data_IF_566220737864
#
_entry.id   IF_566220737864
#
_cell.length_a   1.000
_cell.length_b   1.000
_cell.length_c   1.000
_cell.angle_alpha   90.00
_cell.angle_beta   90.00
_cell.angle_gamma   90.00
#
_symmetry.space_group_name_H-M   'P 1'
#
loop_
_entity.id
_entity.type
_entity.pdbx_description
1 polymer ?
#
# COMPACT_ATOMS: atom_id res chain seq x y z
N UNK A 1 52.69 -54.94 36.42
CA UNK A 1 52.72 -54.64 35.35
C UNK A 1 52.27 -53.41 34.73
N UNK A 2 52.26 -52.19 34.99
CA UNK A 2 52.03 -50.92 34.66
C UNK A 2 51.85 -50.91 32.91
N UNK A 3 50.52 -50.60 32.65
CA UNK A 3 50.38 -49.98 31.45
C UNK A 3 50.41 -48.88 31.18
N UNK A 4 51.62 -47.69 30.41
CA UNK A 4 51.54 -46.51 30.14
C UNK A 4 50.70 -45.96 28.65
N UNK A 5 49.17 -45.35 28.89
CA UNK A 5 48.34 -45.41 27.92
C UNK A 5 48.93 -43.80 26.96
N UNK A 6 49.16 -44.35 25.70
CA UNK A 6 49.99 -43.16 24.93
C UNK A 6 48.37 -42.27 24.31
N UNK A 7 48.42 -40.96 24.58
CA UNK A 7 47.35 -40.07 24.45
C UNK A 7 47.80 -39.71 22.77
N UNK A 8 47.00 -39.84 21.88
CA UNK A 8 46.70 -39.77 20.36
C UNK A 8 46.70 -38.17 20.37
N UNK A 9 47.68 -37.07 19.64
CA UNK A 9 47.77 -35.50 19.64
C UNK A 9 46.32 -35.42 18.94
N UNK A 10 45.15 -34.05 19.53
CA UNK A 10 43.77 -33.85 18.42
C UNK A 10 44.44 -33.26 17.45
N UNK A 11 43.67 -33.19 16.08
CA UNK A 11 44.05 -32.75 14.78
C UNK A 11 43.21 -30.61 15.55
N UNK A 12 44.18 -30.58 14.66
CA UNK A 12 44.18 -28.96 14.21
C UNK A 12 42.84 -28.63 13.62
N UNK A 13 42.19 -27.28 14.60
CA UNK A 13 41.13 -27.10 13.77
C UNK A 13 41.03 -26.24 12.02
N UNK A 14 40.32 -26.34 11.38
CA UNK A 14 40.48 -26.34 9.61
C UNK A 14 40.06 -25.02 9.83
N UNK A 15 40.53 -24.28 8.65
CA UNK A 15 39.88 -22.60 8.99
C UNK A 15 38.53 -22.58 8.72
N UNK A 16 37.65 -21.88 9.24
CA UNK A 16 36.44 -21.35 8.72
C UNK A 16 35.94 -20.55 7.30
N UNK A 17 35.82 -21.25 6.96
CA UNK A 17 34.99 -20.28 5.14
C UNK A 17 34.35 -19.15 5.88
N UNK A 18 35.03 -18.10 5.01
CA UNK A 18 34.02 -16.79 5.21
C UNK A 18 32.52 -16.93 4.79
N UNK A 19 31.99 -16.92 6.37
CA UNK A 19 30.33 -16.51 5.60
C UNK A 19 29.72 -15.97 5.21
N UNK A 20 29.43 -15.78 4.01
CA UNK A 20 28.59 -14.78 2.83
C UNK A 20 27.09 -14.37 3.97
N UNK A 21 26.99 -13.35 4.37
CA UNK A 21 25.80 -13.31 4.89
C UNK A 21 24.66 -12.49 3.69
N UNK A 22 23.80 -13.57 3.48
CA UNK A 22 22.66 -13.63 2.34
C UNK A 22 22.07 -12.57 3.79
N UNK A 23 21.15 -11.59 2.48
CA UNK A 23 20.34 -10.68 3.24
C UNK A 23 18.99 -11.52 2.99
N UNK A 24 18.03 -11.90 3.75
CA UNK A 24 16.91 -12.88 3.12
C UNK A 24 16.02 -11.99 2.81
N UNK A 25 15.99 -11.99 1.26
CA UNK A 25 15.18 -10.84 0.46
C UNK A 25 13.49 -11.27 0.75
N UNK A 26 13.13 -12.15 1.42
CA UNK A 26 11.62 -12.76 1.50
C UNK A 26 11.96 -13.34 3.39
N UNK A 27 10.86 -12.94 4.15
CA UNK A 27 10.99 -13.95 5.13
C UNK A 27 10.67 -15.47 5.01
N UNK A 28 11.53 -16.31 5.12
CA UNK A 28 11.48 -17.79 5.18
C UNK A 28 10.33 -18.39 6.10
N UNK A 29 9.08 -17.82 6.15
CA UNK A 29 7.45 -18.47 6.41
C UNK A 29 7.00 -16.99 5.96
N UNK A 30 5.29 -18.62 5.85
CA UNK A 30 4.05 -17.50 5.28
C UNK A 30 3.77 -17.24 6.29
N UNK A 31 2.70 -15.73 6.40
CA UNK A 31 2.45 -15.08 6.72
C UNK A 31 0.80 -15.19 7.26
N UNK A 32 0.31 -14.97 8.24
CA UNK A 32 -1.48 -15.46 8.24
C UNK A 32 -1.54 -14.70 7.60
N UNK A 33 -1.26 -13.39 7.78
CA UNK A 33 -2.18 -13.11 6.47
C UNK A 33 -1.98 -12.81 4.76
N UNK A 34 -0.87 -13.41 4.68
CA UNK A 34 -1.17 -14.10 3.00
C UNK A 34 -1.53 -15.19 3.03
N UNK A 35 -1.84 -16.05 3.99
CA UNK A 35 -2.33 -17.42 4.12
C UNK A 35 -3.96 -17.09 3.64
N UNK A 36 -4.26 -15.90 4.63
CA UNK A 36 -5.86 -15.14 4.53
C UNK A 36 -5.92 -15.10 2.99
N UNK A 37 -5.21 -14.23 2.86
CA UNK A 37 -5.43 -13.23 1.21
C UNK A 37 -5.57 -14.56 0.35
N UNK A 38 -4.62 -14.85 0.06
CA UNK A 38 -4.76 -16.06 -1.10
C UNK A 38 -5.75 -17.02 -0.79
N UNK A 39 -6.01 -17.57 0.08
CA UNK A 39 -7.30 -18.73 0.22
C UNK A 39 -8.19 -17.85 -0.26
N UNK A 40 -8.94 -16.71 0.60
CA UNK A 40 -9.91 -15.45 -0.13
C UNK A 40 -9.60 -15.60 -2.05
N UNK A 41 -8.53 -15.72 -2.62
CA UNK A 41 -8.65 -15.17 -4.06
C UNK A 41 -8.57 -16.02 -4.47
N UNK A 42 -8.15 -17.71 -3.97
CA UNK A 42 -8.70 -18.96 -4.60
C UNK A 42 -10.27 -18.80 -4.86
N UNK A 43 -10.56 -18.83 -3.45
CA UNK A 43 -12.52 -18.75 -3.50
C UNK A 43 -13.08 -17.60 -4.61
N UNK A 44 -12.24 -16.95 -4.51
CA UNK A 44 -12.85 -15.42 -5.12
C UNK A 44 -12.77 -15.81 -6.92
N UNK A 45 -12.02 -16.68 -7.60
CA UNK A 45 -11.43 -17.17 -8.65
C UNK A 45 -10.37 -16.22 -8.85
N UNK A 46 -9.63 -15.41 -8.53
CA UNK A 46 -8.95 -13.80 -9.17
C UNK A 46 -7.83 -14.71 -9.77
N UNK A 47 -7.00 -13.81 -10.76
CA UNK A 47 -6.29 -14.19 -11.20
C UNK A 47 -5.16 -14.40 -10.77
N UNK A 48 -4.43 -15.36 -11.22
CA UNK A 48 -3.23 -15.77 -10.60
C UNK A 48 -2.25 -15.25 -9.38
N UNK A 49 -2.29 -15.67 -8.08
CA UNK A 49 -1.37 -15.38 -7.04
C UNK A 49 -1.08 -16.98 -6.65
N UNK A 50 0.37 -16.88 -6.11
CA UNK A 50 0.96 -17.76 -5.25
C UNK A 50 0.71 -17.12 -3.92
N UNK A 51 1.03 -18.00 -3.22
CA UNK A 51 0.82 -17.48 -1.56
C UNK A 51 1.91 -16.26 -1.03
N UNK A 52 2.80 -16.70 -1.73
CA UNK A 52 4.37 -15.78 -1.74
C UNK A 52 4.36 -14.53 -2.25
N UNK A 53 3.30 -14.27 -3.27
CA UNK A 53 3.38 -12.98 -4.39
C UNK A 53 2.48 -12.10 -3.35
N UNK A 54 2.03 -12.37 -1.84
CA UNK A 54 0.90 -11.07 -1.29
C UNK A 54 1.96 -10.92 -0.34
N UNK A 55 1.72 -9.45 -0.58
CA UNK A 55 2.31 -8.85 0.59
C UNK A 55 1.67 -8.15 1.82
N UNK A 56 2.48 -8.66 2.95
CA UNK A 56 1.63 -8.15 4.27
C UNK A 56 1.59 -6.00 4.27
N UNK A 57 0.54 -6.28 5.06
CA UNK A 57 0.16 -4.41 4.88
C UNK A 57 0.32 -4.40 6.54
N UNK A 58 0.40 -3.01 6.85
CA UNK A 58 -0.13 -2.68 8.21
C UNK A 58 -1.62 -2.88 8.33
N UNK A 59 -1.88 -3.18 9.59
CA UNK A 59 -3.40 -3.76 10.33
C UNK A 59 -3.88 -5.23 9.29
N UNK A 60 -2.79 -5.52 8.63
CA UNK A 60 -3.27 -6.99 9.25
C UNK A 60 -3.87 -7.71 7.70
N UNK A 61 -3.91 -6.84 6.48
CA UNK A 61 -4.42 -7.14 5.31
C UNK A 61 -2.88 -7.88 4.93
N UNK A 62 -3.38 -7.65 3.37
CA UNK A 62 -2.07 -8.12 2.40
C UNK A 62 -2.60 -7.65 0.94
N UNK A 63 -1.56 -7.58 -0.05
CA UNK A 63 -1.95 -7.35 -1.12
C UNK A 63 -1.24 -7.56 -2.18
N UNK A 64 -1.58 -7.69 -3.05
CA UNK A 64 -1.06 -8.27 -4.87
C UNK A 64 -0.83 -7.13 -5.96
N UNK A 65 0.18 -7.61 -6.53
CA UNK A 65 0.26 -6.26 -8.14
C UNK A 65 -0.13 -7.28 -8.64
N UNK A 66 -0.99 -7.17 -9.90
CA UNK A 66 -0.95 -8.25 -11.52
C UNK A 66 0.18 -7.50 -12.44
N UNK A 67 0.32 -8.29 -13.46
CA UNK A 67 0.86 -7.20 -14.35
C UNK A 67 0.54 -6.20 -15.53
N UNK A 68 -0.52 -6.38 -14.89
CA UNK A 68 -1.52 -4.94 -16.29
C UNK A 68 -1.52 -4.12 -14.99
N UNK A 69 -0.87 -3.53 -13.60
CA UNK A 69 -0.89 -2.69 -12.90
C UNK A 69 -1.88 -2.97 -11.74
N UNK A 70 -2.55 -3.43 -11.97
CA UNK A 70 -4.23 -4.06 -11.10
C UNK A 70 -3.23 -4.13 -9.76
N UNK A 71 -3.72 -3.59 -8.54
CA UNK A 71 -3.43 -3.79 -7.07
C UNK A 71 -4.39 -4.24 -6.51
N UNK A 72 -4.74 -5.62 -5.78
CA UNK A 72 -5.83 -6.20 -5.01
C UNK A 72 -5.07 -6.27 -3.94
N UNK A 73 -6.42 -5.53 -3.02
CA UNK A 73 -5.56 -5.01 -1.32
C UNK A 73 -7.18 -6.12 -0.66
N UNK A 74 -6.50 -7.15 0.19
CA UNK A 74 -7.00 -7.91 0.87
C UNK A 74 -7.49 -7.36 2.07
N UNK A 75 -8.22 -7.39 2.68
CA UNK A 75 -8.80 -6.89 4.40
C UNK A 75 -9.93 -8.16 4.76
N UNK A 76 -9.04 -8.63 6.06
CA UNK A 76 -9.83 -9.97 6.74
C UNK A 76 -10.64 -9.04 7.07
N UNK A 77 -11.94 -9.85 7.04
CA UNK A 77 -13.39 -9.18 8.64
C UNK A 77 -14.36 -8.47 7.56
N UNK A 78 -14.05 -8.28 6.64
CA UNK A 78 -15.53 -7.42 5.42
C UNK A 78 -15.99 -8.15 5.11
N UNK A 79 -17.63 -8.39 4.29
CA UNK A 79 -18.20 -9.04 3.78
C UNK A 79 -17.66 -9.18 2.36
N UNK A 80 -17.13 -8.11 1.70
CA UNK A 80 -16.32 -7.95 0.70
C UNK A 80 -15.22 -7.71 0.98
N UNK A 81 -14.30 -8.56 0.64
CA UNK A 81 -12.73 -8.85 1.15
C UNK A 81 -11.44 -8.00 0.19
N UNK A 82 -12.34 -8.17 -0.92
CA UNK A 82 -10.96 -7.03 -1.77
C UNK A 82 -11.38 -5.75 -2.16
N UNK A 83 -10.69 -5.08 -2.76
CA UNK A 83 -10.37 -3.86 -3.25
C UNK A 83 -9.49 -3.99 -4.63
N UNK A 84 -10.16 -4.24 -5.53
CA UNK A 84 -9.20 -3.90 -6.76
C UNK A 84 -8.64 -2.28 -7.18
N UNK A 85 -7.37 -2.04 -6.95
CA UNK A 85 -7.21 -0.73 -7.31
C UNK A 85 -6.64 -0.70 -8.96
N UNK A 86 -7.21 -0.22 -9.89
CA UNK A 86 -7.00 -0.26 -11.37
C UNK A 86 -6.67 1.38 -11.69
N UNK A 87 -5.11 0.96 -12.15
CA UNK A 87 -4.88 2.02 -13.02
C UNK A 87 -5.67 2.40 -14.63
N UNK A 88 -5.91 3.50 -14.59
CA UNK A 88 -6.23 4.24 -15.50
C UNK A 88 -5.42 4.91 -16.16
N UNK A 89 -5.96 5.01 -18.00
CA UNK A 89 -5.16 5.86 -18.80
C UNK A 89 -4.47 7.29 -18.77
N UNK A 90 -5.49 7.90 -18.09
CA UNK A 90 -5.38 9.29 -17.69
C UNK A 90 -4.89 9.46 -16.25
N UNK A 91 -3.94 8.63 -15.70
CA UNK A 91 -3.40 8.61 -14.75
C UNK A 91 -3.73 8.38 -13.01
N UNK A 92 -4.87 7.84 -12.74
CA UNK A 92 -5.74 7.66 -11.73
C UNK A 92 -6.08 6.03 -11.55
N UNK A 93 -6.01 6.36 -10.28
CA UNK A 93 -6.15 4.55 -9.40
C UNK A 93 -7.53 4.82 -9.03
N UNK A 94 -8.79 3.51 -9.91
CA UNK A 94 -9.49 3.15 -9.31
C UNK A 94 -9.98 2.46 -8.09
N UNK A 95 -10.56 2.93 -7.15
CA UNK A 95 -10.66 1.83 -6.28
C UNK A 95 -11.74 0.58 -6.53
N UNK A 96 -12.40 -0.13 -6.57
CA UNK A 96 -13.51 -0.84 -7.00
C UNK A 96 -13.46 -2.20 -5.79
N UNK A 97 -14.56 -2.76 -5.14
CA UNK A 97 -14.92 -3.89 -4.00
C UNK A 97 -15.03 -4.96 -5.05
N UNK A 98 -14.47 -6.05 -4.81
CA UNK A 98 -14.58 -7.22 -5.32
C UNK A 98 -14.29 -8.34 -4.70
N UNK A 99 -15.72 -9.35 -5.54
CA UNK A 99 -15.15 -10.61 -4.57
C UNK A 99 -15.45 -12.14 -5.84
N UNK A 100 -15.34 -11.85 -6.73
CA UNK A 100 -15.35 -12.71 -8.40
C UNK A 100 -14.60 -12.19 -8.87
N UNK A 101 -14.20 -13.19 -9.82
CA UNK A 101 -13.80 -12.80 -10.93
C UNK A 101 -13.65 -11.94 -11.96
N UNK A 102 -15.17 -11.92 -12.14
CA UNK A 102 -15.83 -11.47 -13.31
C UNK A 102 -16.21 -9.85 -12.76
N UNK A 103 -16.04 -9.48 -11.17
CA UNK A 103 -16.58 -8.28 -10.78
C UNK A 103 -14.35 -7.36 -11.17
N UNK A 104 -13.61 -8.32 -11.00
CA UNK A 104 -12.42 -8.15 -11.22
C UNK A 104 -12.16 -7.62 -12.97
N UNK A 105 -12.79 -8.67 -13.67
CA UNK A 105 -12.46 -7.97 -15.15
C UNK A 105 -13.38 -6.94 -15.33
N UNK A 106 -14.46 -6.83 -15.06
CA UNK A 106 -15.19 -5.58 -15.56
C UNK A 106 -14.75 -4.26 -14.40
N UNK A 107 -13.94 -4.17 -13.15
CA UNK A 107 -13.39 -2.74 -12.67
C UNK A 107 -11.99 -2.97 -13.53
N UNK A 108 -11.33 -3.81 -14.13
CA UNK A 108 -10.16 -3.71 -15.08
C UNK A 108 -10.83 -2.85 -16.41
N UNK A 109 -11.48 -3.77 -16.92
CA UNK A 109 -12.31 -2.56 -17.94
C UNK A 109 -12.65 -1.15 -17.84
N UNK A 110 -13.63 -1.26 -17.08
CA UNK A 110 -13.76 -0.12 -16.60
C UNK A 110 -13.15 1.50 -16.20
N UNK A 111 -12.02 0.81 -15.62
CA UNK A 111 -10.66 1.59 -15.87
C UNK A 111 -9.80 2.16 -17.08
N UNK A 112 -10.11 1.21 -17.96
CA UNK A 112 -9.23 0.76 -18.96
C UNK A 112 -9.87 1.98 -19.89
N UNK A 113 -11.40 2.07 -20.04
CA UNK A 113 -12.16 2.59 -20.68
C UNK A 113 -12.66 3.90 -20.07
N UNK A 114 -11.88 4.18 -18.99
CA UNK A 114 -11.97 5.84 -18.30
C UNK A 114 -11.73 7.15 -19.31
N UNK A 115 -12.51 7.41 -19.39
CA UNK A 115 -12.27 9.33 -20.41
C UNK A 115 -12.46 10.39 -19.87
N UNK A 116 -12.35 10.36 -18.42
CA UNK A 116 -12.48 11.03 -17.80
C UNK A 116 -11.26 11.66 -17.49
N UNK A 117 -10.78 12.65 -17.58
CA UNK A 117 -9.54 13.60 -16.93
C UNK A 117 -9.34 13.67 -15.30
N UNK A 118 -8.80 13.01 -14.95
CA UNK A 118 -8.29 13.21 -13.63
C UNK A 118 -7.04 14.47 -13.98
N UNK A 119 -6.97 15.04 -13.07
CA UNK A 119 -5.89 16.03 -12.98
C UNK A 119 -4.66 15.83 -13.65
N UNK A 120 -4.14 16.24 -14.73
CA UNK A 120 -3.00 15.88 -15.44
C UNK A 120 -2.14 16.59 -14.55
N UNK A 121 -1.62 15.65 -14.00
CA UNK A 121 0.03 15.86 -13.68
C UNK A 121 0.67 17.55 -14.47
N UNK A 122 0.65 18.53 -13.99
CA UNK A 122 1.32 19.77 -14.61
C UNK A 122 2.28 19.83 -14.38
N UNK A 123 3.57 20.14 -15.13
CA UNK A 123 4.86 20.18 -14.47
C UNK A 123 4.42 22.03 -14.45
N UNK A 124 4.19 22.56 -13.40
CA UNK A 124 3.84 23.63 -13.12
C UNK A 124 5.22 24.84 -13.58
N UNK A 125 5.70 25.82 -14.23
CA UNK A 125 6.28 26.65 -14.54
C UNK A 125 6.72 27.14 -12.91
N UNK A 126 8.16 27.52 -13.09
CA UNK A 126 8.18 28.60 -11.98
C UNK A 126 7.81 29.50 -11.49
N UNK A 127 7.04 30.01 -12.64
CA UNK A 127 5.87 31.09 -12.21
C UNK A 127 4.72 30.53 -11.57
N UNK A 128 3.91 29.63 -11.50
CA UNK A 128 3.07 29.02 -11.47
C UNK A 128 3.08 28.13 -10.17
N UNK A 129 4.14 27.55 -10.31
CA UNK A 129 4.53 26.90 -9.15
C UNK A 129 4.41 27.90 -7.88
N UNK A 130 5.06 29.42 -8.10
CA UNK A 130 5.09 30.82 -6.73
C UNK A 130 3.94 31.30 -6.37
N UNK A 131 2.98 30.89 -7.51
CA UNK A 131 1.58 31.53 -7.44
C UNK A 131 0.74 30.34 -6.06
N UNK A 132 0.92 28.77 -6.53
CA UNK A 132 0.65 28.14 -5.66
C UNK A 132 1.38 28.10 -4.32
N UNK A 133 2.62 28.44 -4.23
CA UNK A 133 3.21 28.89 -2.55
C UNK A 133 2.34 29.45 -2.35
N UNK A 134 1.94 30.79 -2.90
CA UNK A 134 1.47 31.65 -2.23
C UNK A 134 -0.26 30.57 -1.49
N UNK A 135 -0.48 30.09 -2.09
CA UNK A 135 -2.02 29.19 -1.91
C UNK A 135 -1.84 28.33 -0.44
N UNK A 136 -0.68 27.89 -0.67
CA UNK A 136 -0.26 27.20 0.37
C UNK A 136 0.77 27.54 1.72
N UNK A 137 0.66 29.03 2.01
CA UNK A 137 1.50 30.02 2.66
C UNK A 137 0.92 29.52 4.27
N UNK A 138 1.81 28.89 4.84
CA UNK A 138 2.47 28.45 5.86
C UNK A 138 1.05 29.76 6.80
N UNK A 139 0.12 29.71 7.58
CA UNK A 139 -0.69 30.54 8.69
C UNK A 139 0.19 30.72 9.55
N UNK A 140 0.95 31.94 9.34
CA UNK A 140 1.43 32.73 11.02
C UNK A 140 0.62 32.54 11.91
N UNK A 141 0.71 33.11 12.95
CA UNK A 141 0.22 33.68 14.30
C UNK A 141 -0.70 34.69 14.08
N UNK A 142 -0.23 36.02 13.18
CA UNK A 142 -1.22 36.99 12.78
C UNK A 142 -2.00 36.37 11.84
N UNK A 143 -2.12 35.97 10.76
CA UNK A 143 -2.89 35.53 10.15
C UNK A 143 -4.30 34.76 10.35
N UNK A 144 -3.68 33.81 11.51
CA UNK A 144 -4.87 33.77 12.32
C UNK A 144 -5.46 34.47 13.27
N UNK A 145 -4.86 35.43 14.20
CA UNK A 145 -5.72 36.23 14.75
C UNK A 145 -6.49 37.50 13.80
N UNK A 146 -5.73 37.41 13.03
CA UNK A 146 -6.75 38.86 11.56
C UNK A 146 -7.89 37.85 11.14
N UNK A 147 -7.50 36.04 10.83
CA UNK A 147 -9.09 35.85 10.78
C UNK A 147 -9.96 35.49 11.99
N UNK A 148 -9.81 35.25 12.79
CA UNK A 148 -10.59 35.39 14.15
C UNK A 148 -11.55 36.94 14.08
N UNK A 149 -10.52 37.85 14.33
CA UNK A 149 -10.61 39.27 14.05
C UNK A 149 -12.46 39.37 13.29
N UNK A 150 -11.62 38.69 12.16
CA UNK A 150 -12.48 38.95 11.11
C UNK A 150 -13.90 37.95 11.58
N UNK A 151 -14.12 37.12 11.81
CA UNK A 151 -15.20 35.63 11.94
C UNK A 151 -16.00 36.61 13.15
N UNK A 152 -15.02 37.59 14.30
CA UNK A 152 -15.82 38.29 15.59
C UNK A 152 -16.66 39.78 14.65
N UNK A 153 -16.29 39.71 13.92
CA UNK A 153 -17.42 40.98 12.74
C UNK A 153 -18.20 40.34 11.81
N UNK A 154 -18.12 39.14 11.47
CA UNK A 154 -18.90 38.56 10.38
C UNK A 154 -19.78 38.25 11.09
N UNK A 155 -21.46 38.85 10.65
CA UNK A 155 -22.86 38.79 11.19
C UNK A 155 -23.23 38.05 10.25
N UNK A 156 -23.02 36.81 9.40
CA UNK A 156 -23.55 35.63 8.86
C UNK A 156 -24.45 34.72 10.34
N UNK A 157 -25.42 34.83 10.02
CA UNK A 157 -26.30 33.38 11.54
C UNK A 157 -26.06 32.54 10.31
N UNK A 158 -25.98 31.30 11.26
CA UNK A 158 -25.93 29.73 11.00
C UNK A 158 -27.04 29.65 10.12
N UNK A 159 -26.94 29.07 9.04
CA UNK A 159 -28.19 28.79 8.37
C UNK A 159 -28.78 27.60 8.42
N UNK A 160 -29.69 27.83 8.99
CA UNK A 160 -30.46 26.31 9.52
C UNK A 160 -30.38 25.10 8.59
N UNK A 161 -30.03 23.92 9.01
CA UNK A 161 -30.28 22.61 7.80
C UNK A 161 -31.16 22.69 7.76
N UNK A 162 -31.30 21.95 6.29
CA UNK A 162 -32.95 21.75 5.66
C UNK A 162 -33.44 20.32 6.53
N UNK A 163 -34.34 20.09 7.76
CA UNK A 163 -34.88 19.14 8.41
C UNK A 163 -35.71 18.37 7.38
N UNK A 164 -35.17 16.91 7.49
CA UNK A 164 -35.72 15.88 7.12
C UNK A 164 -37.05 15.71 6.49
#
# INVERSE_FOLDING_TARGET
MSRTKTRTPKPAPTPALPVRRVQPTHPDFLTEAQTAAYHAALLADLPQTRIQDWTPAPGGGAHHTHPNGTRIQHLPGTDIPFTALTPCPNGATHGTPVATRTQYDNAVQAANQCTRLHGQPRTLTLAQAATTAADTQQLNGNDIATGLTHRATDTEQPKEHPQP
#
